data_IF_896762036454
#
_entry.id   IF_896762036454
#
_cell.length_a   1.000
_cell.length_b   1.000
_cell.length_c   1.000
_cell.angle_alpha   90.00
_cell.angle_beta   90.00
_cell.angle_gamma   90.00
#
_symmetry.space_group_name_H-M   'P 1'
#
loop_
_entity.id
_entity.type
_entity.pdbx_description
1 polymer ?
#
# COMPACT_ATOMS: atom_id res chain seq x y z
N UNK A 1 38.17 -54.19 -54.66
CA UNK A 1 38.20 -53.44 -53.48
C UNK A 1 36.86 -52.73 -53.21
N UNK A 2 36.11 -53.30 -51.88
CA UNK A 2 34.57 -52.70 -52.19
C UNK A 2 34.43 -51.88 -50.47
N UNK A 3 33.59 -51.27 -51.00
CA UNK A 3 33.11 -49.88 -50.24
C UNK A 3 33.06 -49.61 -48.67
N UNK A 4 33.46 -48.89 -48.14
CA UNK A 4 33.44 -48.69 -46.32
C UNK A 4 32.37 -48.20 -46.33
N UNK A 5 31.10 -48.62 -46.21
CA UNK A 5 29.71 -47.78 -45.95
C UNK A 5 29.75 -47.49 -44.30
N UNK A 6 29.88 -46.18 -44.12
CA UNK A 6 29.76 -45.22 -42.95
C UNK A 6 28.55 -45.33 -42.29
N UNK A 7 28.10 -46.34 -41.40
CA UNK A 7 26.61 -46.20 -41.15
C UNK A 7 26.21 -44.72 -39.97
N UNK A 8 25.65 -44.11 -40.63
CA UNK A 8 25.46 -42.70 -39.56
C UNK A 8 23.86 -43.03 -39.05
N UNK A 9 24.21 -43.80 -37.37
CA UNK A 9 22.61 -43.88 -36.83
C UNK A 9 22.37 -42.24 -36.65
N UNK A 10 21.59 -41.89 -37.40
CA UNK A 10 20.37 -41.00 -37.35
C UNK A 10 19.73 -40.68 -35.87
N UNK A 11 20.44 -40.27 -34.85
CA UNK A 11 19.75 -40.41 -33.95
C UNK A 11 18.42 -39.25 -33.50
N UNK A 12 17.20 -39.52 -34.05
CA UNK A 12 16.64 -38.59 -33.61
C UNK A 12 16.17 -38.34 -31.95
N UNK A 13 16.68 -37.06 -31.79
CA UNK A 13 16.30 -36.08 -30.47
C UNK A 13 15.08 -35.80 -30.86
N UNK A 14 14.14 -36.51 -29.75
CA UNK A 14 13.08 -35.83 -30.07
C UNK A 14 13.01 -34.69 -29.03
N UNK A 15 12.70 -33.81 -29.46
CA UNK A 15 12.68 -32.40 -28.75
C UNK A 15 11.54 -32.13 -28.18
N UNK A 16 11.17 -32.88 -27.37
CA UNK A 16 10.25 -32.77 -26.31
C UNK A 16 9.71 -31.50 -26.09
N UNK A 17 9.02 -30.66 -26.70
CA UNK A 17 8.74 -29.10 -26.56
C UNK A 17 7.72 -29.30 -25.22
N UNK A 18 8.04 -30.06 -24.02
CA UNK A 18 7.18 -29.32 -22.94
C UNK A 18 6.53 -27.93 -23.05
N UNK A 19 5.72 -27.79 -23.32
CA UNK A 19 4.73 -26.60 -23.29
C UNK A 19 4.41 -26.74 -21.90
N UNK A 20 5.30 -25.88 -20.99
CA UNK A 20 4.86 -25.78 -19.81
C UNK A 20 3.88 -24.86 -19.97
N UNK A 21 2.44 -25.23 -19.45
CA UNK A 21 1.45 -24.87 -18.78
C UNK A 21 1.51 -23.66 -18.85
N UNK A 22 1.07 -22.63 -19.49
CA UNK A 22 1.07 -21.58 -18.80
C UNK A 22 0.23 -21.14 -17.64
N UNK A 23 1.34 -21.48 -16.32
CA UNK A 23 0.31 -21.88 -15.03
C UNK A 23 -0.19 -20.65 -14.96
N UNK A 24 -1.63 -20.18 -14.58
CA UNK A 24 -2.40 -18.92 -14.90
C UNK A 24 -1.93 -18.27 -13.30
N UNK A 25 -1.80 -16.99 -14.36
CA UNK A 25 -1.34 -15.94 -13.23
C UNK A 25 -2.02 -16.31 -11.85
N UNK A 26 -1.26 -16.10 -10.82
CA UNK A 26 -1.65 -16.53 -9.04
C UNK A 26 -2.65 -15.47 -9.28
N UNK A 27 -3.75 -16.05 -9.00
CA UNK A 27 -5.09 -14.82 -8.57
C UNK A 27 -4.96 -13.38 -7.83
N UNK A 28 -4.89 -12.68 -7.99
CA UNK A 28 -4.51 -11.12 -7.83
C UNK A 28 -4.96 -11.15 -6.23
N UNK A 29 -4.48 -11.55 -5.32
CA UNK A 29 -4.48 -11.58 -3.95
C UNK A 29 -4.71 -10.74 -3.69
N UNK A 30 -5.74 -10.45 -2.59
CA UNK A 30 -6.06 -9.22 -1.77
C UNK A 30 -5.30 -9.01 -0.54
N UNK A 31 -4.45 -7.99 -0.21
CA UNK A 31 -3.17 -8.07 1.02
C UNK A 31 -3.94 -7.50 2.16
N UNK A 32 -3.54 -7.88 3.65
CA UNK A 32 -3.79 -7.55 4.61
C UNK A 32 -3.47 -5.64 4.90
N UNK A 33 -5.05 -5.32 4.99
CA UNK A 33 -4.66 -3.38 5.02
C UNK A 33 -5.08 -3.09 3.41
N UNK A 34 -5.71 -4.01 2.75
CA UNK A 34 -6.18 -3.33 1.45
C UNK A 34 -8.14 -3.13 1.57
N UNK A 35 -8.59 -2.15 0.64
CA UNK A 35 -9.83 -2.42 0.62
C UNK A 35 -10.25 -2.27 -0.47
N UNK A 36 -11.56 -2.06 -1.02
CA UNK A 36 -12.38 -2.17 -2.25
C UNK A 36 -12.44 -0.26 -2.55
N UNK A 37 -12.18 -0.64 -4.33
CA UNK A 37 -12.74 0.82 -4.80
C UNK A 37 -13.78 1.30 -4.58
N UNK A 38 -14.64 2.09 -4.10
CA UNK A 38 -16.05 1.81 -3.98
C UNK A 38 -16.40 3.27 -5.07
N UNK A 39 -17.53 2.90 -5.77
CA UNK A 39 -17.97 3.72 -6.59
C UNK A 39 -18.30 5.18 -6.17
N UNK A 40 -18.34 5.41 -4.38
CA UNK A 40 -18.55 6.60 -3.80
C UNK A 40 -16.96 7.72 -3.73
N UNK A 41 -16.08 6.60 -4.32
CA UNK A 41 -13.82 7.05 -3.95
C UNK A 41 -14.38 7.93 -5.48
N UNK A 42 -13.85 9.40 -4.69
CA UNK A 42 -13.39 10.19 -6.04
C UNK A 42 -11.76 9.61 -6.93
N UNK A 43 -11.42 9.28 -7.78
CA UNK A 43 -10.29 9.08 -8.93
C UNK A 43 -9.41 11.00 -8.66
N UNK A 44 -8.40 11.10 -7.91
CA UNK A 44 -7.59 12.00 -7.80
C UNK A 44 -6.59 12.41 -9.20
N UNK A 45 -5.74 11.11 -9.19
CA UNK A 45 -4.98 11.10 -9.89
C UNK A 45 -4.63 9.62 -10.57
N UNK A 46 -3.46 9.72 -11.68
CA UNK A 46 -2.71 8.25 -11.88
C UNK A 46 -1.26 8.91 -12.35
N UNK A 47 -0.73 7.69 -12.29
CA UNK A 47 0.85 7.74 -12.50
C UNK A 47 1.11 6.35 -12.82
N UNK A 48 2.79 6.41 -13.56
CA UNK A 48 3.20 5.02 -13.76
C UNK A 48 4.59 4.88 -13.16
N UNK A 49 4.95 3.66 -12.41
CA UNK A 49 6.40 3.27 -12.23
C UNK A 49 7.11 2.58 -13.30
N UNK A 50 7.89 2.85 -14.13
CA UNK A 50 8.18 2.42 -15.38
C UNK A 50 6.96 2.06 -16.18
N UNK A 51 6.73 0.54 -16.44
CA UNK A 51 5.58 0.24 -17.52
C UNK A 51 4.50 0.07 -16.81
N UNK A 52 4.29 0.04 -15.22
CA UNK A 52 3.26 -0.34 -14.45
C UNK A 52 2.37 1.20 -14.25
N UNK A 53 1.12 1.01 -14.70
CA UNK A 53 0.32 2.44 -14.28
C UNK A 53 -0.43 2.30 -12.86
N UNK A 54 -0.80 2.68 -12.51
CA UNK A 54 -1.08 2.83 -11.05
C UNK A 54 -2.21 4.12 -11.16
N UNK A 55 -3.76 4.62 -10.55
CA UNK A 55 -4.94 5.11 -10.01
C UNK A 55 -4.71 5.16 -8.74
N UNK A 56 -4.88 6.67 -8.48
CA UNK A 56 -5.44 6.83 -7.07
C UNK A 56 -6.66 7.32 -6.76
N UNK A 57 -6.98 6.98 -5.89
CA UNK A 57 -8.68 7.44 -5.20
C UNK A 57 -8.89 7.68 -4.04
N UNK A 58 -9.86 8.68 -3.74
CA UNK A 58 -9.70 9.61 -2.44
C UNK A 58 -11.29 8.93 -2.14
N UNK A 59 -11.14 8.16 -1.19
CA UNK A 59 -11.84 7.57 -0.22
C UNK A 59 -12.57 8.15 0.73
N UNK A 60 -13.43 7.32 1.80
CA UNK A 60 -14.26 7.87 3.04
C UNK A 60 -14.14 6.92 3.66
N UNK A 61 -13.89 6.75 5.36
CA UNK A 61 -13.83 5.50 6.04
C UNK A 61 -14.78 6.38 6.57
N UNK A 62 -16.13 5.35 6.93
CA UNK A 62 -16.84 5.93 7.91
C UNK A 62 -16.64 5.31 9.39
N UNK A 63 -16.66 5.71 10.88
CA UNK A 63 -16.20 5.53 11.86
C UNK A 63 -16.67 4.06 12.48
N UNK A 64 -17.84 3.87 11.60
CA UNK A 64 -19.15 2.72 12.60
C UNK A 64 -17.58 1.36 12.18
N UNK A 65 -16.42 1.29 11.13
CA UNK A 65 -15.95 0.19 11.02
C UNK A 65 -14.54 -0.15 11.78
N UNK A 66 -14.23 1.05 12.51
CA UNK A 66 -13.18 0.88 13.84
C UNK A 66 -13.75 1.88 14.67
N UNK A 67 -13.60 0.65 16.01
CA UNK A 67 -13.99 0.83 17.59
C UNK A 67 -13.40 1.67 18.10
N UNK A 68 -12.34 2.76 17.65
CA UNK A 68 -12.10 3.98 18.15
C UNK A 68 -12.48 5.35 17.66
N UNK A 69 -13.20 5.60 16.57
CA UNK A 69 -13.69 6.69 15.95
C UNK A 69 -14.56 7.48 16.70
N UNK A 70 -14.95 8.51 17.05
CA UNK A 70 -16.47 8.86 17.56
C UNK A 70 -17.08 9.74 16.49
N UNK A 71 -18.71 9.78 16.99
CA UNK A 71 -19.25 10.41 15.94
C UNK A 71 -18.96 12.28 15.57
N UNK A 72 -18.10 12.36 14.59
CA UNK A 72 -17.79 13.55 13.41
C UNK A 72 -16.40 13.52 13.19
N UNK A 73 -15.55 11.95 13.87
CA UNK A 73 -13.97 12.36 12.82
C UNK A 73 -14.59 11.87 11.79
N UNK A 74 -13.40 12.08 10.95
CA UNK A 74 -12.86 11.86 9.38
C UNK A 74 -11.87 11.10 9.54
N UNK A 75 -11.91 10.02 8.65
CA UNK A 75 -10.51 9.15 7.81
C UNK A 75 -10.83 9.16 6.25
N UNK A 76 -9.83 9.81 5.97
CA UNK A 76 -9.67 9.81 4.75
C UNK A 76 -8.64 9.03 4.03
N UNK A 77 -8.38 8.85 3.26
CA UNK A 77 -7.73 7.31 2.75
C UNK A 77 -7.53 7.85 1.07
N UNK A 78 -5.82 7.94 0.31
CA UNK A 78 -5.69 7.23 -0.74
C UNK A 78 -5.76 6.05 -1.10
N UNK A 79 -6.47 5.54 -1.97
CA UNK A 79 -6.25 4.23 -1.97
C UNK A 79 -5.74 4.11 -3.86
N UNK A 80 -4.42 4.07 -3.80
CA UNK A 80 -3.49 3.50 -5.07
C UNK A 80 -3.74 2.00 -5.55
N UNK A 81 -4.06 2.29 -6.44
CA UNK A 81 -3.92 0.61 -7.28
C UNK A 81 -3.63 0.47 -8.97
N UNK A 82 -3.35 -0.34 -8.83
CA UNK A 82 -2.72 -1.05 -10.27
C UNK A 82 -3.39 -0.95 -11.11
N UNK A 83 -3.64 -0.41 -12.06
CA UNK A 83 -4.72 0.12 -13.80
C UNK A 83 -5.73 -1.55 -13.61
N UNK A 84 -6.88 -0.76 -13.93
CA UNK A 84 -8.19 -1.78 -13.88
C UNK A 84 -8.19 -2.82 -12.54
N UNK A 85 -7.36 -2.48 -11.80
CA UNK A 85 -7.85 -3.75 -10.45
C UNK A 85 -9.11 -2.76 -9.50
N UNK A 86 -9.70 -3.65 -8.79
CA UNK A 86 -10.90 -2.92 -8.30
C UNK A 86 -10.81 -2.70 -6.91
N UNK A 87 -9.88 -3.13 -6.21
CA UNK A 87 -8.84 -2.74 -4.35
C UNK A 87 -7.69 -2.16 -5.09
N UNK A 88 -7.37 -1.54 -3.46
CA UNK A 88 -6.12 -0.56 -3.16
C UNK A 88 -5.02 -1.67 -3.42
N UNK A 89 -3.47 -1.29 -3.76
CA UNK A 89 -2.54 -1.82 -3.18
C UNK A 89 -2.10 -1.44 -2.30
N UNK A 90 -2.27 -0.17 -1.90
CA UNK A 90 -1.65 0.87 -0.32
C UNK A 90 -2.49 1.86 -0.22
N UNK A 91 -2.77 1.86 0.68
CA UNK A 91 -3.68 2.40 1.19
C UNK A 91 -2.64 3.87 2.29
N UNK A 92 -3.48 5.38 1.96
CA UNK A 92 -2.17 6.29 2.66
C UNK A 92 -3.24 6.84 3.20
N UNK A 93 -3.32 7.07 4.42
CA UNK A 93 -3.90 8.45 5.55
C UNK A 93 -3.64 9.40 4.88
N UNK A 94 -4.47 9.81 4.26
CA UNK A 94 -4.02 11.74 3.86
C UNK A 94 -4.59 12.06 4.85
N UNK A 95 -5.10 12.07 5.60
CA UNK A 95 -6.16 12.78 6.79
C UNK A 95 -6.66 12.21 8.09
N UNK A 96 -6.85 12.15 8.91
CA UNK A 96 -7.66 11.10 10.02
C UNK A 96 -7.76 13.07 11.24
N UNK A 97 -8.81 12.67 11.48
CA UNK A 97 -9.39 13.39 12.88
C UNK A 97 -9.74 12.28 14.02
N UNK A 98 -9.68 13.43 14.70
CA UNK A 98 -10.33 12.77 16.53
C UNK A 98 -11.06 14.16 17.20
N UNK A 99 -12.13 14.18 18.01
CA UNK A 99 -12.75 15.13 18.66
C UNK A 99 -12.07 16.77 18.12
N UNK A 100 -12.35 16.45 16.69
CA UNK A 100 -12.21 18.21 15.84
C UNK A 100 -10.82 18.55 15.51
N UNK A 101 -9.41 17.69 15.73
CA UNK A 101 -7.97 17.69 15.99
C UNK A 101 -7.15 16.49 14.98
N UNK A 102 -6.17 16.74 14.48
CA UNK A 102 -5.75 16.10 13.54
C UNK A 102 -5.08 14.89 14.13
N UNK A 103 -5.56 14.03 13.63
CA UNK A 103 -4.13 12.86 14.17
C UNK A 103 -3.41 12.36 13.44
N UNK A 104 -3.68 12.57 12.52
CA UNK A 104 -2.91 11.62 11.01
C UNK A 104 -2.59 12.33 9.80
N UNK A 105 -1.58 12.78 9.33
CA UNK A 105 -1.48 12.90 7.53
C UNK A 105 -0.99 12.36 6.93
N UNK A 106 -0.98 12.15 5.41
CA UNK A 106 -0.26 11.95 4.36
C UNK A 106 -0.03 12.34 3.50
N UNK A 107 0.93 11.94 2.43
CA UNK A 107 0.59 12.50 1.44
C UNK A 107 2.08 11.57 0.37
N UNK A 108 2.03 11.78 -0.63
CA UNK A 108 2.61 10.88 -1.25
C UNK A 108 3.39 11.50 -2.84
N UNK A 109 4.52 11.20 -3.14
CA UNK A 109 4.96 11.82 -4.78
C UNK A 109 5.97 10.83 -5.27
N UNK A 110 5.97 10.66 -6.34
CA UNK A 110 6.55 10.12 -7.66
C UNK A 110 7.60 11.03 -7.98
N UNK A 111 9.25 10.25 -7.51
CA UNK A 111 10.42 10.93 -7.98
C UNK A 111 11.11 9.65 -8.81
N UNK A 112 11.24 9.70 -10.01
CA UNK A 112 12.65 8.41 -10.18
C UNK A 112 12.31 7.16 -10.00
N UNK A 113 10.59 6.79 -10.58
CA UNK A 113 10.33 5.12 -10.59
C UNK A 113 10.32 4.89 -9.06
N UNK A 114 10.08 5.98 -7.87
CA UNK A 114 9.69 5.70 -7.13
C UNK A 114 8.91 6.45 -6.06
N UNK A 115 7.97 5.57 -5.79
CA UNK A 115 6.83 6.02 -4.85
C UNK A 115 6.99 6.47 -3.68
N UNK A 116 7.40 7.89 -2.90
CA UNK A 116 7.53 8.31 -1.90
C UNK A 116 6.41 8.20 -1.22
N UNK A 117 6.15 7.61 0.11
CA UNK A 117 4.76 7.99 0.94
C UNK A 117 5.64 8.83 2.32
N UNK A 118 5.01 10.00 2.75
CA UNK A 118 5.21 10.48 4.27
C UNK A 118 3.50 10.29 5.01
N UNK A 119 4.18 9.81 5.97
CA UNK A 119 2.70 9.80 7.02
C UNK A 119 3.31 10.25 7.90
N UNK A 120 2.39 11.38 9.00
CA UNK A 120 2.93 11.75 9.97
C UNK A 120 1.77 11.36 11.07
N UNK A 121 1.89 11.01 12.38
CA UNK A 121 1.21 10.80 13.08
C UNK A 121 1.31 11.55 14.41
N UNK A 122 0.19 11.82 14.83
CA UNK A 122 0.02 12.60 16.11
C UNK A 122 -0.70 12.03 17.08
N UNK A 123 -0.37 11.33 17.53
CA UNK A 123 -0.93 10.47 19.11
C UNK A 123 -0.62 10.58 19.92
N UNK A 124 -1.07 9.96 21.27
CA UNK A 124 -1.13 9.61 22.58
C UNK A 124 -0.06 8.95 22.84
N UNK A 125 1.04 8.45 21.93
CA UNK A 125 2.41 7.81 22.14
C UNK A 125 3.37 8.06 21.72
N UNK A 126 3.03 9.92 21.42
CA UNK A 126 4.14 10.60 20.48
C UNK A 126 3.76 11.01 19.02
N UNK A 127 4.73 11.71 18.78
CA UNK A 127 4.11 12.78 17.01
C UNK A 127 5.77 11.93 16.60
N UNK A 128 5.10 11.32 15.55
CA UNK A 128 6.37 10.44 14.58
C UNK A 128 5.63 10.67 12.93
N UNK A 129 7.23 11.19 11.96
CA UNK A 129 6.82 11.19 10.91
C UNK A 129 7.51 9.80 9.76
N UNK A 130 6.78 9.16 9.15
CA UNK A 130 7.19 7.60 8.70
C UNK A 130 7.47 7.90 7.19
N UNK A 131 8.84 7.79 6.82
CA UNK A 131 8.71 8.45 5.13
C UNK A 131 9.24 6.68 4.98
N UNK A 132 8.20 5.91 3.39
CA UNK A 132 8.29 4.64 2.78
C UNK A 132 8.63 4.95 1.72
N UNK A 133 9.67 4.04 0.70
CA UNK A 133 9.56 3.84 -0.27
C UNK A 133 8.99 2.98 -1.25
N UNK A 134 8.28 3.27 -2.18
CA UNK A 134 8.09 1.86 -3.03
C UNK A 134 7.84 1.98 -4.51
N UNK A 135 8.72 1.04 -5.35
CA UNK A 135 8.45 0.50 -6.28
C UNK A 135 7.62 -0.26 -6.81
N UNK A 136 7.65 -0.16 -8.50
CA UNK A 136 6.72 -1.58 -9.18
C UNK A 136 7.11 -3.10 -9.16
N UNK A 137 6.62 -3.89 -8.57
CA UNK A 137 7.00 -5.55 -9.15
C UNK A 137 6.27 -6.39 -10.24
N UNK A 138 5.99 -7.11 -10.06
CA UNK A 138 5.07 -8.04 -11.10
C UNK A 138 3.86 -8.09 -10.29
N UNK A 139 3.71 -7.75 -9.15
CA UNK A 139 2.33 -7.95 -8.32
C UNK A 139 1.72 -6.94 -7.57
N UNK A 140 2.58 -5.28 -8.06
CA UNK A 140 2.17 -4.22 -7.55
C UNK A 140 3.07 -3.38 -6.80
N UNK A 141 2.65 -2.62 -6.08
CA UNK A 141 3.62 -2.05 -5.34
C UNK A 141 4.53 -2.82 -3.84
N UNK A 142 6.28 -2.94 -4.09
CA UNK A 142 6.42 -3.04 -3.22
C UNK A 142 7.55 -1.92 -2.19
N UNK A 143 7.67 -2.40 -1.21
CA UNK A 143 8.07 -1.54 0.28
C UNK A 143 9.76 -1.91 -0.33
N UNK A 144 10.57 -0.86 -0.59
CA UNK A 144 11.88 -0.96 -0.73
C UNK A 144 12.75 -0.22 0.33
N UNK A 145 11.90 0.28 1.24
CA UNK A 145 13.18 1.06 2.52
C UNK A 145 11.43 1.70 3.16
N UNK A 146 11.85 1.89 4.64
CA UNK A 146 11.00 2.80 5.26
C UNK A 146 11.69 3.44 6.76
N UNK A 147 11.98 4.58 7.02
CA UNK A 147 12.58 5.35 7.82
C UNK A 147 11.72 5.78 8.66
N UNK A 148 11.71 5.92 9.78
CA UNK A 148 10.91 6.79 11.36
C UNK A 148 11.01 8.01 11.98
N UNK A 149 10.63 8.57 11.80
CA UNK A 149 12.03 10.15 12.95
C UNK A 149 10.13 10.27 13.82
N UNK A 150 10.78 10.75 14.97
CA UNK A 150 10.00 11.98 15.87
C UNK A 150 9.97 13.30 15.63
N UNK A 151 8.84 13.49 15.70
CA UNK A 151 8.43 15.24 15.04
C UNK A 151 8.91 15.36 16.35
N UNK A 152 9.45 16.86 16.49
CA UNK A 152 9.70 17.55 17.64
C UNK A 152 8.59 18.40 18.29
N UNK A 153 8.50 18.63 19.55
CA UNK A 153 7.07 19.24 19.73
C UNK A 153 6.95 20.41 19.46
N UNK A 154 8.15 21.39 19.40
CA UNK A 154 8.39 22.39 18.22
C UNK A 154 7.64 23.04 17.18
N UNK A 155 7.49 21.52 17.16
CA UNK A 155 6.97 21.42 15.01
C UNK A 155 5.54 21.38 15.00
N UNK A 156 4.57 21.29 16.35
CA UNK A 156 3.80 20.86 16.36
C UNK A 156 3.35 22.65 16.67
N UNK A 157 1.70 22.41 15.78
CA UNK A 157 1.01 23.29 16.45
C UNK A 157 0.25 22.88 16.91
N UNK A 158 -1.07 23.95 17.66
CA UNK A 158 -2.19 23.27 18.62
C UNK A 158 -3.01 22.71 18.04
N UNK A 159 -3.06 22.87 17.13
CA UNK A 159 -4.04 21.76 16.15
C UNK A 159 -3.90 20.44 16.29
N UNK A 160 -2.60 20.05 16.19
CA UNK A 160 -1.86 18.43 16.60
C UNK A 160 -1.76 18.43 18.02
N UNK A 161 -2.02 19.40 19.27
CA UNK A 161 -1.34 19.04 20.16
C UNK A 161 -2.33 19.00 21.65
N UNK A 162 -2.71 17.21 22.16
CA UNK A 162 -3.12 16.90 23.04
C UNK A 162 -2.94 16.15 23.53
N UNK A 163 -2.67 16.59 25.10
CA UNK A 163 -2.15 15.31 26.13
C UNK A 163 -3.09 14.22 25.97
N UNK A 164 -1.85 13.29 26.01
CA UNK A 164 -2.53 11.79 26.31
C UNK A 164 -3.59 11.87 27.79
N UNK A 165 -4.76 12.03 27.97
CA UNK A 165 -5.37 11.85 29.13
C UNK A 165 -5.83 10.82 29.08
N UNK A 166 -5.02 9.58 29.66
CA UNK A 166 -4.82 8.20 30.42
C UNK A 166 -5.38 8.20 31.22
N UNK A 167 -6.90 8.00 30.88
CA UNK A 167 -7.98 7.54 31.34
C UNK A 167 -7.24 6.11 32.07
N UNK A 168 -6.93 5.52 33.03
CA UNK A 168 -6.71 4.98 33.77
C UNK A 168 -7.96 3.56 33.41
N UNK A 169 -7.32 2.59 33.33
CA UNK A 169 -8.74 1.62 32.92
C UNK A 169 -9.59 1.69 34.18
N UNK A 170 -10.66 1.42 34.32
CA UNK A 170 -11.86 1.51 35.80
C UNK A 170 -11.26 0.14 36.04
N UNK A 171 -10.61 -0.02 37.46
CA UNK A 171 -10.90 -1.04 37.95
C UNK A 171 -11.56 -2.05 37.88
N UNK A 172 -11.07 -3.29 37.56
CA UNK A 172 -11.91 -4.53 37.50
C UNK A 172 -13.14 -4.79 38.72
N UNK A 173 -14.02 -4.88 37.85
CA UNK A 173 -15.11 -5.19 38.69
C UNK A 173 -15.55 -6.62 39.11
N UNK A 174 -15.09 -6.84 40.10
CA UNK A 174 -15.52 -7.92 40.94
C UNK A 174 -16.68 -8.48 40.79
#
# INVERSE_FOLDING_TARGET
>A
MMKKLLTIILAFVSISVFAQKKTPPPAVVKTAGTSDILKTDKRLADFSIKKTKFNVYLGYQKPEEMIRQEKGDTLQMYKITKDKLKFSHLEVMKFATRKGEIIGEGKFILINDTLIVTQNMYDYIGSYSMVTKYVADKWGLKKVSGDMKGIKLENLTERHLKPAEMKVPPPARN
#
